data_IF_804783987361
#
_entry.id   IF_804783987361
#
_cell.length_a   1.000
_cell.length_b   1.000
_cell.length_c   1.000
_cell.angle_alpha   90.00
_cell.angle_beta   90.00
_cell.angle_gamma   90.00
#
_symmetry.space_group_name_H-M   'P 1'
#
loop_
_entity.id
_entity.type
_entity.pdbx_description
1 polymer ?
#
# COMPACT_ATOMS: atom_id res chain seq x y z
N UNK A 1 39.58 -6.77 30.76
CA UNK A 1 38.32 -7.01 31.05
C UNK A 1 37.30 -6.51 29.93
N UNK A 2 37.61 -5.56 29.10
CA UNK A 2 36.66 -5.32 28.01
C UNK A 2 37.18 -5.56 26.38
N UNK A 3 37.99 -6.42 26.41
CA UNK A 3 38.46 -7.11 25.17
C UNK A 3 38.23 -8.71 25.26
N UNK A 4 37.74 -9.11 26.39
CA UNK A 4 37.53 -10.70 26.89
C UNK A 4 35.90 -11.11 26.53
N UNK A 5 35.42 -9.92 26.67
CA UNK A 5 33.63 -9.28 26.25
C UNK A 5 33.56 -9.47 25.13
N UNK A 6 34.26 -8.62 23.98
CA UNK A 6 33.77 -8.94 22.82
C UNK A 6 34.25 -10.01 21.86
N UNK A 7 35.21 -10.93 22.66
CA UNK A 7 35.46 -12.06 22.18
C UNK A 7 34.59 -13.28 22.24
N UNK A 8 33.95 -13.12 23.55
CA UNK A 8 32.64 -13.93 23.63
C UNK A 8 31.23 -13.67 22.85
N UNK A 9 31.20 -12.62 22.69
CA UNK A 9 30.26 -12.16 21.80
C UNK A 9 30.39 -12.34 20.63
N UNK A 10 31.63 -12.27 20.23
CA UNK A 10 31.88 -12.79 18.65
C UNK A 10 32.30 -14.44 18.29
N UNK A 11 32.26 -14.93 19.50
CA UNK A 11 32.00 -16.53 18.99
C UNK A 11 31.11 -17.60 19.11
N UNK A 12 29.27 -16.25 19.68
CA UNK A 12 28.13 -17.11 19.50
C UNK A 12 27.73 -16.20 18.09
N UNK A 13 27.68 -15.93 17.75
CA UNK A 13 27.94 -15.65 16.12
C UNK A 13 28.13 -16.44 14.94
N UNK A 14 28.88 -17.36 15.30
CA UNK A 14 29.90 -18.14 14.25
C UNK A 14 29.24 -19.66 14.53
N UNK A 15 28.13 -20.07 14.83
CA UNK A 15 27.52 -21.09 15.14
C UNK A 15 25.99 -21.40 14.71
N UNK A 16 25.48 -20.98 13.50
CA UNK A 16 24.24 -20.97 13.29
C UNK A 16 25.11 -22.04 12.03
N UNK A 17 24.44 -23.23 11.49
CA UNK A 17 24.75 -24.47 10.63
C UNK A 17 23.67 -23.49 9.56
N UNK A 18 23.58 -23.41 8.41
CA UNK A 18 22.69 -23.47 7.39
C UNK A 18 22.32 -25.03 7.13
N UNK A 19 21.82 -25.76 8.03
CA UNK A 19 20.90 -26.29 7.62
C UNK A 19 19.80 -26.27 7.05
N UNK A 20 19.33 -26.60 5.63
CA UNK A 20 17.81 -26.48 5.22
C UNK A 20 16.96 -27.06 6.14
N UNK A 21 16.38 -26.39 6.58
CA UNK A 21 15.11 -26.45 7.01
C UNK A 21 14.29 -27.28 6.28
N UNK A 22 14.21 -28.40 6.87
CA UNK A 22 13.47 -29.53 6.23
C UNK A 22 11.98 -29.77 5.58
N UNK A 23 11.06 -29.67 4.99
CA UNK A 23 9.63 -29.57 4.37
C UNK A 23 8.73 -29.61 5.48
N UNK A 24 8.81 -29.91 7.01
CA UNK A 24 8.33 -29.87 8.14
C UNK A 24 7.61 -28.61 8.83
N UNK A 25 8.14 -27.25 8.40
CA UNK A 25 7.68 -26.32 8.66
C UNK A 25 6.37 -25.21 8.41
N UNK A 26 5.45 -26.36 7.48
CA UNK A 26 4.62 -26.34 6.85
C UNK A 26 3.29 -26.07 8.11
N UNK A 27 3.44 -26.84 9.06
CA UNK A 27 2.62 -27.19 9.95
C UNK A 27 1.99 -26.23 11.27
N UNK A 28 3.40 -25.25 10.98
CA UNK A 28 3.82 -24.18 11.84
C UNK A 28 2.89 -22.84 12.18
N UNK A 29 1.85 -22.95 11.21
CA UNK A 29 0.62 -21.91 10.62
C UNK A 29 -0.52 -22.49 11.55
N UNK A 30 -0.26 -23.95 11.84
CA UNK A 30 -1.31 -24.51 12.03
C UNK A 30 -1.54 -24.33 13.53
N UNK A 31 -0.14 -24.75 14.44
CA UNK A 31 -0.50 -24.91 15.39
C UNK A 31 0.18 -23.57 16.15
N UNK A 32 0.94 -22.70 16.23
CA UNK A 32 1.20 -21.80 17.18
C UNK A 32 0.74 -20.64 16.98
N UNK A 33 -0.19 -20.13 15.83
CA UNK A 33 -1.23 -18.84 15.70
C UNK A 33 -2.43 -19.50 16.46
N UNK A 34 -2.55 -18.77 17.47
CA UNK A 34 -3.86 -18.62 18.49
C UNK A 34 -4.92 -19.26 17.90
N UNK A 35 -5.36 -20.21 18.01
CA UNK A 35 -6.31 -21.47 18.01
C UNK A 35 -7.67 -20.24 18.91
N UNK A 36 -7.15 -19.70 19.44
CA UNK A 36 -8.69 -19.41 20.16
C UNK A 36 -8.36 -17.65 19.99
N UNK A 37 -9.52 -17.50 18.55
CA UNK A 37 -10.18 -16.36 18.08
C UNK A 37 -11.44 -16.88 18.60
N UNK A 38 -11.97 -15.68 19.34
CA UNK A 38 -13.78 -16.37 20.07
C UNK A 38 -14.49 -16.99 19.02
N UNK A 39 -14.79 -18.15 19.22
CA UNK A 39 -16.24 -18.52 18.22
C UNK A 39 -17.16 -17.93 18.23
N UNK A 40 -17.56 -16.26 17.42
CA UNK A 40 -18.17 -15.93 17.35
C UNK A 40 -19.07 -17.04 15.71
N UNK A 41 -20.13 -17.65 16.59
CA UNK A 41 -20.76 -18.49 15.13
C UNK A 41 -20.87 -17.48 13.89
N UNK A 42 -20.17 -17.42 13.06
CA UNK A 42 -20.16 -17.46 11.79
C UNK A 42 -21.49 -18.38 11.18
N UNK A 43 -22.23 -18.36 11.08
CA UNK A 43 -23.02 -18.95 10.27
C UNK A 43 -22.77 -18.55 9.11
N UNK A 44 -21.91 -19.34 8.16
CA UNK A 44 -22.17 -18.88 6.72
C UNK A 44 -23.56 -17.42 6.32
N UNK A 45 -23.30 -16.51 5.86
CA UNK A 45 -23.88 -15.33 5.56
C UNK A 45 -24.64 -16.33 4.12
N UNK A 46 -25.53 -16.81 4.35
CA UNK A 46 -26.12 -17.28 2.81
C UNK A 46 -26.94 -15.98 1.97
N UNK A 47 -26.82 -15.27 2.50
CA UNK A 47 -27.17 -13.85 1.33
C UNK A 47 -26.33 -12.88 1.37
N UNK A 48 -25.45 -13.12 0.26
CA UNK A 48 -24.23 -12.73 -0.64
C UNK A 48 -24.47 -11.12 -0.22
N UNK A 49 -25.91 -10.31 0.05
CA UNK A 49 -26.00 -9.09 0.03
C UNK A 49 -26.68 -8.75 1.52
N UNK A 50 -26.03 -9.82 2.32
CA UNK A 50 -26.57 -9.53 4.05
C UNK A 50 -25.97 -8.61 4.55
N UNK A 51 -26.74 -7.47 5.32
CA UNK A 51 -26.51 -6.46 5.93
C UNK A 51 -25.06 -6.69 6.73
N UNK A 52 -24.14 -5.60 6.71
CA UNK A 52 -23.24 -5.84 7.97
C UNK A 52 -23.65 -5.52 8.81
N UNK A 53 -23.01 -5.43 10.43
CA UNK A 53 -23.56 -5.80 11.48
C UNK A 53 -23.67 -3.93 11.49
N UNK A 54 -25.08 -3.33 12.63
CA UNK A 54 -24.68 -2.30 12.35
C UNK A 54 -24.08 -1.10 13.17
N UNK A 55 -23.67 0.06 13.25
CA UNK A 55 -22.38 0.73 13.67
C UNK A 55 -22.80 0.79 15.34
N UNK A 56 -24.01 0.96 15.77
CA UNK A 56 -24.53 0.87 17.11
C UNK A 56 -24.06 -0.60 17.95
N UNK A 57 -23.27 -1.63 17.26
CA UNK A 57 -22.73 -2.63 17.68
C UNK A 57 -21.12 -1.97 18.11
N UNK A 58 -20.67 -1.37 17.87
CA UNK A 58 -19.30 -0.51 18.08
C UNK A 58 -19.11 0.38 18.97
N UNK A 59 -18.23 0.65 19.87
CA UNK A 59 -18.27 2.02 20.31
C UNK A 59 -17.84 3.24 19.56
N UNK A 60 -18.27 4.39 20.34
CA UNK A 60 -18.16 5.57 19.57
C UNK A 60 -17.19 5.64 18.77
N UNK A 61 -16.46 6.17 17.61
CA UNK A 61 -15.19 6.79 17.74
C UNK A 61 -15.10 7.41 18.58
N UNK A 62 -13.34 7.07 18.87
CA UNK A 62 -12.96 8.10 19.80
C UNK A 62 -11.25 8.42 19.66
N UNK A 63 -10.99 9.54 20.62
CA UNK A 63 -9.33 10.17 19.90
C UNK A 63 -8.62 8.63 20.55
N UNK A 64 -7.49 8.33 19.64
CA UNK A 64 -6.77 7.44 19.77
C UNK A 64 -5.74 7.87 20.65
N UNK A 65 -4.94 7.25 21.50
CA UNK A 65 -3.47 7.88 22.60
C UNK A 65 -2.46 7.68 21.50
N UNK A 66 -2.40 6.79 20.64
CA UNK A 66 -1.41 6.37 20.22
C UNK A 66 -1.39 7.15 18.75
N UNK A 67 -2.44 7.69 18.21
CA UNK A 67 -2.43 8.00 16.95
C UNK A 67 -3.29 8.99 16.45
N UNK A 68 -2.77 10.71 16.11
CA UNK A 68 -3.48 11.87 15.77
C UNK A 68 -3.27 12.30 14.59
N UNK A 69 -3.88 12.26 13.91
CA UNK A 69 -4.28 13.58 12.68
C UNK A 69 -4.97 14.93 12.97
N UNK A 70 -3.44 16.31 13.55
CA UNK A 70 -3.50 17.51 13.17
C UNK A 70 -3.51 18.11 12.27
N UNK A 71 -4.77 18.86 11.90
CA UNK A 71 -4.83 19.86 11.00
C UNK A 71 -4.14 21.20 11.39
N UNK A 72 -3.19 21.12 10.39
CA UNK A 72 -2.22 22.56 10.44
C UNK A 72 -2.64 23.91 9.40
N UNK A 73 -3.41 23.80 8.52
CA UNK A 73 -3.89 24.37 7.65
C UNK A 73 -5.03 23.89 6.44
N UNK A 74 -6.34 24.75 6.42
CA UNK A 74 -6.78 24.02 5.69
C UNK A 74 -6.68 25.47 4.51
N UNK A 75 -6.76 25.26 3.01
CA UNK A 75 -6.99 26.15 1.80
C UNK A 75 -7.92 26.70 1.73
N UNK A 76 -7.95 28.03 1.65
CA UNK A 76 -8.99 28.80 1.79
C UNK A 76 -9.57 29.30 0.21
N UNK A 77 -8.93 28.62 -0.46
CA UNK A 77 -9.31 28.56 -1.97
C UNK A 77 -10.90 28.32 -2.50
N UNK A 78 -11.95 29.06 -3.17
CA UNK A 78 -12.89 28.33 -3.13
C UNK A 78 -12.74 27.28 -3.93
N UNK A 79 -13.88 26.15 -3.06
CA UNK A 79 -14.39 24.82 -4.02
C UNK A 79 -12.49 23.84 -3.45
N UNK A 80 -11.58 24.32 -2.95
CA UNK A 80 -10.71 22.91 -3.08
C UNK A 80 -11.12 22.80 -1.66
N UNK A 81 -10.68 21.50 -1.44
CA UNK A 81 -10.84 20.69 -0.12
C UNK A 81 -9.23 20.55 0.64
N UNK A 82 -8.04 21.03 -0.46
CA UNK A 82 -6.85 20.97 0.22
C UNK A 82 -6.38 21.56 1.68
N UNK A 83 -5.89 20.30 2.27
CA UNK A 83 -5.45 20.76 3.51
C UNK A 83 -4.06 20.27 3.70
N UNK A 84 -3.35 20.97 4.73
CA UNK A 84 -2.35 20.54 5.17
C UNK A 84 -2.46 20.07 6.75
N UNK A 85 -1.85 18.84 6.78
CA UNK A 85 -2.02 18.18 8.63
C UNK A 85 -0.35 17.57 8.54
N UNK A 86 -0.78 16.87 10.00
CA UNK A 86 0.30 16.19 10.46
C UNK A 86 -0.24 15.04 10.80
N UNK A 87 0.23 13.89 10.63
CA UNK A 87 0.05 12.32 11.28
C UNK A 87 1.08 12.24 12.10
N UNK A 88 0.39 11.71 13.89
CA UNK A 88 0.89 11.65 14.58
C UNK A 88 1.40 9.87 14.56
N UNK A 89 2.16 9.10 15.00
CA UNK A 89 2.44 8.17 15.56
C UNK A 89 3.37 7.41 16.17
N UNK A 90 3.55 6.27 17.08
CA UNK A 90 4.50 5.85 17.98
C UNK A 90 5.71 5.76 17.42
N UNK A 91 6.04 5.98 16.18
CA UNK A 91 7.42 6.03 15.12
C UNK A 91 8.06 6.95 14.63
N UNK A 92 6.79 8.40 15.05
CA UNK A 92 7.17 9.76 13.94
C UNK A 92 6.00 10.25 13.07
N UNK A 93 6.07 11.01 12.83
CA UNK A 93 5.20 12.08 12.05
C UNK A 93 5.26 11.94 10.65
N UNK A 94 4.39 11.96 9.73
CA UNK A 94 4.10 12.21 8.87
C UNK A 94 3.58 13.80 8.32
N UNK A 95 3.87 14.43 7.86
CA UNK A 95 3.13 15.54 7.15
C UNK A 95 2.49 15.56 5.90
N UNK A 96 1.35 15.93 5.59
CA UNK A 96 0.38 16.06 4.43
C UNK A 96 0.15 16.94 3.77
N UNK A 97 -0.07 16.68 2.76
CA UNK A 97 -0.40 15.53 1.91
C UNK A 97 1.23 15.68 1.84
N UNK A 98 1.65 13.71 1.77
CA UNK A 98 2.29 12.92 1.65
C UNK A 98 2.79 11.76 0.56
N UNK A 99 3.64 11.29 0.09
CA UNK A 99 4.17 10.46 -0.40
C UNK A 99 4.13 8.73 -0.11
N UNK A 100 3.99 7.99 0.02
CA UNK A 100 4.39 6.70 0.53
C UNK A 100 4.76 5.43 -0.58
N UNK A 101 5.85 5.46 -0.29
CA UNK A 101 6.81 4.07 -1.06
C UNK A 101 6.44 3.14 -0.59
N UNK A 102 6.57 2.09 -1.63
CA UNK A 102 5.57 0.86 -1.52
C UNK A 102 7.42 -0.06 -1.29
N UNK A 103 7.36 -0.69 -0.08
CA UNK A 103 8.62 -1.49 0.21
C UNK A 103 7.49 -3.12 0.44
N UNK A 104 7.51 -3.72 -0.96
CA UNK A 104 6.60 -4.99 -0.72
C UNK A 104 7.08 -5.92 0.59
N UNK A 105 8.39 -6.22 0.68
CA UNK A 105 9.17 -7.23 1.77
C UNK A 105 9.33 -6.83 2.52
N UNK A 106 9.13 -5.54 3.15
CA UNK A 106 9.94 -4.82 4.14
C UNK A 106 10.86 -4.17 3.77
N UNK A 107 10.89 -3.99 2.32
CA UNK A 107 12.56 -3.42 1.40
C UNK A 107 12.24 -2.42 0.62
N UNK A 108 12.68 -1.75 0.09
CA UNK A 108 12.75 -0.60 -1.43
C UNK A 108 13.18 -1.28 -2.29
N UNK A 109 12.54 -1.63 -3.44
CA UNK A 109 13.34 -2.22 -4.49
C UNK A 109 14.48 -1.77 -5.36
N UNK A 110 15.93 -1.96 -4.57
CA UNK A 110 17.34 -1.34 -5.25
C UNK A 110 17.20 0.10 -4.49
N UNK A 111 16.60 0.24 -3.32
CA UNK A 111 17.04 1.56 -2.52
C UNK A 111 16.80 1.20 -1.15
N UNK A 112 17.97 1.51 -0.23
CA UNK A 112 18.33 1.65 0.80
C UNK A 112 17.27 2.46 1.50
N UNK A 113 16.94 1.93 2.52
CA UNK A 113 15.59 2.68 3.31
C UNK A 113 16.36 4.11 4.17
N UNK A 114 17.62 3.88 4.61
CA UNK A 114 18.39 5.41 4.91
C UNK A 114 18.24 6.48 3.57
N UNK A 115 18.83 6.13 2.47
CA UNK A 115 18.80 6.94 1.51
C UNK A 115 17.13 7.22 0.79
N UNK A 116 16.21 6.28 1.36
CA UNK A 116 14.92 7.06 0.83
C UNK A 116 14.67 7.69 1.83
N UNK A 117 14.83 7.56 3.40
CA UNK A 117 14.34 8.49 4.49
C UNK A 117 15.40 9.67 4.30
N UNK A 118 16.17 10.07 3.70
CA UNK A 118 17.32 11.04 3.29
C UNK A 118 16.62 11.94 2.22
N UNK A 119 16.39 11.23 1.43
CA UNK A 119 15.24 11.65 -0.06
C UNK A 119 13.84 12.30 0.20
N UNK A 120 13.19 12.36 2.03
CA UNK A 120 11.99 12.90 1.97
C UNK A 120 10.92 11.76 2.34
N UNK A 121 11.49 10.88 2.54
CA UNK A 121 10.59 9.64 2.79
C UNK A 121 10.27 9.58 3.70
N UNK A 122 8.86 9.77 4.58
CA UNK A 122 8.18 9.76 5.96
C UNK A 122 7.55 8.63 6.51
N UNK A 123 6.83 7.98 5.57
CA UNK A 123 5.57 6.94 5.43
C UNK A 123 6.22 5.90 4.54
N UNK A 124 6.29 4.37 5.11
CA UNK A 124 6.31 3.44 3.85
C UNK A 124 5.34 2.62 4.39
N UNK A 125 4.72 1.84 2.85
CA UNK A 125 4.06 0.89 2.77
C UNK A 125 4.64 -0.51 2.60
N UNK A 126 3.80 -1.54 3.76
CA UNK A 126 4.55 -2.53 3.48
C UNK A 126 3.26 -3.90 3.20
N UNK A 127 3.63 -4.94 2.45
CA UNK A 127 2.56 -5.54 1.96
C UNK A 127 2.85 -7.15 2.99
N UNK A 128 0.87 -7.12 3.79
CA UNK A 128 1.06 -8.36 4.57
C UNK A 128 1.16 -9.23 4.29
N UNK A 129 0.57 -9.84 2.89
CA UNK A 129 0.67 -10.87 1.94
C UNK A 129 1.75 -11.39 1.70
N UNK A 130 2.84 -10.74 0.96
CA UNK A 130 4.15 -11.28 1.10
C UNK A 130 4.86 -11.60 2.36
N UNK A 131 4.55 -10.59 3.34
CA UNK A 131 5.35 -11.22 4.84
C UNK A 131 4.91 -12.05 5.60
N UNK A 132 3.41 -12.46 5.56
CA UNK A 132 2.85 -14.14 5.89
C UNK A 132 3.40 -14.44 5.16
N UNK A 133 3.84 -14.77 3.97
CA UNK A 133 4.61 -16.18 3.25
C UNK A 133 5.83 -15.93 3.33
N UNK A 134 7.14 -15.05 3.37
CA UNK A 134 8.29 -14.68 4.03
C UNK A 134 8.58 -13.47 4.49
N UNK A 135 9.21 -13.63 6.17
CA UNK A 135 9.81 -14.24 6.80
C UNK A 135 8.51 -15.34 7.72
N UNK A 136 7.53 -14.85 7.82
CA UNK A 136 6.14 -14.85 8.27
C UNK A 136 5.78 -13.88 9.50
N UNK A 137 5.07 -13.52 10.07
CA UNK A 137 4.60 -12.99 11.07
C UNK A 137 5.18 -12.91 12.36
N UNK A 138 5.17 -14.25 13.09
CA UNK A 138 5.74 -14.75 14.44
C UNK A 138 7.07 -14.16 14.04
N UNK A 139 7.98 -14.52 13.03
CA UNK A 139 9.45 -14.24 13.31
C UNK A 139 9.58 -12.48 13.32
N UNK A 140 8.82 -11.89 12.71
CA UNK A 140 8.65 -10.50 12.51
C UNK A 140 8.72 -9.66 14.11
N UNK A 141 7.79 -10.58 14.61
CA UNK A 141 7.19 -9.99 16.25
C UNK A 141 8.38 -10.48 16.99
N UNK A 142 8.84 -11.11 16.68
CA UNK A 142 10.50 -11.85 17.81
C UNK A 142 10.90 -11.21 17.61
N UNK A 143 11.15 -10.27 16.22
CA UNK A 143 12.13 -9.69 15.88
C UNK A 143 11.99 -8.17 16.52
N UNK A 144 10.85 -7.58 17.36
CA UNK A 144 10.39 -7.04 17.69
C UNK A 144 9.47 -5.91 16.51
N UNK A 145 8.81 -6.52 15.56
CA UNK A 145 7.87 -5.99 14.67
C UNK A 145 8.94 -5.25 13.70
N UNK A 146 8.40 -4.82 12.36
CA UNK A 146 9.06 -4.12 11.35
C UNK A 146 10.26 -3.39 11.00
N UNK A 147 9.70 -2.15 12.50
CA UNK A 147 10.53 -1.14 12.49
C UNK A 147 11.70 -1.65 13.21
N UNK A 148 12.04 -2.96 13.92
CA UNK A 148 13.41 -3.32 14.35
C UNK A 148 13.78 -4.10 13.17
N UNK A 149 12.91 -4.90 12.95
CA UNK A 149 13.29 -6.12 11.56
C UNK A 149 14.00 -5.16 10.93
N UNK A 150 13.56 -4.08 10.11
CA UNK A 150 14.50 -3.41 9.16
C UNK A 150 15.24 -2.41 9.13
N UNK A 151 15.32 -2.52 10.54
CA UNK A 151 16.47 -1.27 10.72
C UNK A 151 15.91 0.39 10.60
N UNK A 152 14.33 0.26 10.93
CA UNK A 152 14.19 1.80 10.66
C UNK A 152 12.79 2.15 12.36
N UNK A 153 13.90 2.19 13.24
CA UNK A 153 12.59 2.30 14.30
C UNK A 153 12.27 3.48 14.31
N UNK A 154 12.20 4.53 13.87
CA UNK A 154 11.52 5.99 13.78
C UNK A 154 11.06 6.49 12.71
N UNK A 155 10.49 5.59 12.23
CA UNK A 155 9.69 6.02 11.01
C UNK A 155 8.19 4.99 10.74
N UNK A 156 7.30 5.75 10.40
CA UNK A 156 6.17 5.29 10.10
C UNK A 156 6.09 4.04 9.35
N UNK A 157 4.72 3.56 9.63
CA UNK A 157 4.84 2.20 8.68
C UNK A 157 3.06 2.17 8.52
N UNK A 158 2.68 1.54 7.15
CA UNK A 158 1.59 1.17 7.05
C UNK A 158 1.54 -0.28 5.97
N UNK A 159 0.65 -0.94 6.63
CA UNK A 159 0.40 -2.22 6.31
C UNK A 159 -0.77 -2.20 5.55
N UNK A 160 -1.07 -3.24 4.60
CA UNK A 160 -2.37 -3.49 4.01
C UNK A 160 -2.74 -4.89 4.59
N UNK A 161 -3.87 -5.24 4.44
CA UNK A 161 -4.62 -6.53 4.90
C UNK A 161 -4.16 -7.59 4.02
N UNK A 162 -3.50 -7.40 2.95
CA UNK A 162 -2.86 -8.82 2.16
C UNK A 162 -3.92 -9.21 1.23
N UNK A 163 -5.48 -8.36 1.24
CA UNK A 163 -6.16 -9.10 -0.02
C UNK A 163 -5.62 -8.31 -1.72
N UNK A 164 -5.18 -7.09 -1.57
CA UNK A 164 -5.00 -6.64 -2.98
C UNK A 164 -4.00 -7.98 -3.51
N UNK A 165 -3.13 -8.39 -3.05
CA UNK A 165 -2.17 -9.09 -3.47
C UNK A 165 -2.99 -10.32 -4.25
N UNK A 166 -3.65 -11.09 -3.10
CA UNK A 166 -4.38 -12.33 -3.51
C UNK A 166 -5.09 -12.28 -4.84
N UNK A 167 -6.08 -11.01 -5.11
CA UNK A 167 -7.12 -10.74 -5.85
C UNK A 167 -6.91 -9.97 -7.37
N UNK A 168 -5.45 -9.35 -7.20
CA UNK A 168 -5.16 -8.71 -8.50
C UNK A 168 -3.82 -10.18 -8.99
N UNK A 169 -3.18 -11.02 -8.16
CA UNK A 169 -3.00 -12.14 -8.52
C UNK A 169 -3.88 -13.76 -9.65
N UNK A 170 -4.96 -13.17 -9.04
CA UNK A 170 -6.19 -13.75 -9.47
C UNK A 170 -6.70 -13.37 -11.03
N UNK A 171 -6.02 -11.75 -10.82
CA UNK A 171 -6.53 -11.60 -12.71
C UNK A 171 -5.89 -10.99 -13.33
N UNK A 172 -4.64 -10.95 -12.89
CA UNK A 172 -3.50 -10.50 -13.89
C UNK A 172 -3.02 -9.26 -13.54
N UNK A 173 -3.62 -8.52 -12.78
CA UNK A 173 -2.99 -6.95 -12.23
C UNK A 173 -3.80 -6.00 -12.95
N UNK A 174 -4.11 -4.81 -12.48
CA UNK A 174 -4.69 -3.55 -12.81
C UNK A 174 -4.65 -3.06 -14.38
N UNK A 175 -3.47 -3.51 -14.26
CA UNK A 175 -3.01 -2.75 -16.06
C UNK A 175 -3.79 -4.08 -17.17
N UNK A 176 -3.22 -5.19 -17.12
CA UNK A 176 -4.19 -6.50 -17.69
C UNK A 176 -5.17 -6.15 -17.98
N UNK A 177 -6.22 -6.05 -17.16
CA UNK A 177 -7.24 -5.86 -16.63
C UNK A 177 -8.35 -4.77 -17.31
N UNK A 178 -7.20 -3.58 -17.39
CA UNK A 178 -7.60 -2.57 -17.99
C UNK A 178 -7.13 -2.74 -19.38
N UNK A 179 -6.72 -3.61 -20.09
CA UNK A 179 -6.31 -3.87 -21.43
C UNK A 179 -7.35 -5.32 -22.26
N UNK A 180 -7.69 -5.55 -21.21
CA UNK A 180 -8.60 -6.71 -21.46
C UNK A 180 -10.06 -5.99 -21.84
N UNK A 181 -10.14 -4.29 -21.45
CA UNK A 181 -11.22 -3.91 -21.03
C UNK A 181 -11.39 -3.15 -22.45
N UNK A 182 -10.08 -2.68 -23.31
CA UNK A 182 -10.78 -1.78 -24.60
C UNK A 182 -11.20 -2.93 -25.32
N UNK A 183 -11.99 -1.88 -26.54
CA UNK A 183 -12.61 -2.94 -27.49
C UNK A 183 -11.66 -2.97 -28.17
N UNK A 184 -11.46 -4.49 -28.51
CA UNK A 184 -11.04 -5.25 -29.58
C UNK A 184 -11.35 -4.56 -30.72
N UNK A 185 -10.74 -3.50 -31.02
CA UNK A 185 -10.37 -3.63 -32.67
C UNK A 185 -10.23 -4.83 -33.14
N UNK A 186 -11.24 -5.17 -34.53
CA UNK A 186 -10.98 -6.61 -35.10
C UNK A 186 -9.80 -6.51 -35.89
N UNK A 187 -9.29 -7.54 -35.26
CA UNK A 187 -7.83 -7.91 -35.84
C UNK A 187 -8.17 -9.29 -36.32
N UNK A 188 -7.46 -9.20 -37.25
CA UNK A 188 -7.50 -10.85 -38.62
C UNK A 188 -6.95 -11.70 -37.85
N UNK A 189 -7.94 -12.51 -38.48
CA UNK A 189 -7.48 -14.03 -38.16
C UNK A 189 -5.76 -14.40 -37.95
N UNK A 190 -4.92 -14.77 -37.16
CA UNK A 190 -3.68 -15.82 -37.18
C UNK A 190 -3.54 -16.07 -36.19
N UNK A 191 -3.54 -16.93 -36.18
CA UNK A 191 -3.05 -18.42 -35.04
C UNK A 191 -2.42 -18.04 -34.33
N UNK A 192 -2.38 -18.52 -32.61
CA UNK A 192 -1.69 -18.82 -32.02
C UNK A 192 -1.93 -18.94 -30.79
N UNK A 193 -2.87 -20.30 -30.40
CA UNK A 193 -3.12 -20.30 -29.06
C UNK A 193 -2.79 -21.09 -28.58
N UNK A 194 -1.46 -20.32 -27.91
CA UNK A 194 -1.31 -20.97 -26.37
C UNK A 194 -2.04 -20.16 -24.88
N UNK A 195 -3.58 -21.08 -24.88
CA UNK A 195 -4.29 -21.01 -23.66
C UNK A 195 -3.46 -21.17 -22.92
N UNK A 196 -2.31 -20.85 -22.15
CA UNK A 196 -2.26 -21.05 -20.43
C UNK A 196 -3.94 -20.47 -19.76
N UNK A 197 -4.50 -21.18 -19.19
CA UNK A 197 -5.37 -20.54 -18.01
C UNK A 197 -4.50 -20.35 -17.05
N UNK A 198 -4.46 -19.07 -16.38
CA UNK A 198 -3.57 -18.88 -15.30
C UNK A 198 -4.53 -19.35 -14.21
N UNK A 199 -3.59 -20.85 -13.60
CA UNK A 199 -3.69 -21.04 -12.47
C UNK A 199 -4.08 -20.17 -11.43
N UNK A 200 -5.40 -20.24 -11.19
CA UNK A 200 -5.90 -19.26 -10.27
C UNK A 200 -5.37 -19.79 -8.57
N UNK A 201 -4.58 -18.75 -8.45
CA UNK A 201 -3.96 -18.80 -6.83
C UNK A 201 -4.69 -18.80 -5.67
N UNK A 202 -6.17 -18.22 -5.95
CA UNK A 202 -7.60 -18.42 -5.04
C UNK A 202 -8.49 -19.54 -5.27
N UNK A 203 -8.48 -20.15 -4.08
CA UNK A 203 -9.10 -21.53 -4.40
C UNK A 203 -10.52 -20.89 -3.98
N UNK A 204 -10.81 -20.45 -3.18
CA UNK A 204 -12.38 -20.30 -2.35
C UNK A 204 -12.08 -18.75 -2.02
N UNK A 205 -13.00 -18.07 -2.26
CA UNK A 205 -13.74 -16.59 -0.92
C UNK A 205 -15.02 -16.99 -0.99
N UNK A 206 -15.39 -17.02 0.24
CA UNK A 206 -16.60 -16.68 1.17
C UNK A 206 -16.56 -15.50 2.16
N UNK A 207 -17.57 -15.94 2.76
CA UNK A 207 -17.48 -15.39 4.55
C UNK A 207 -16.77 -15.76 5.43
N UNK A 208 -16.15 -16.94 5.60
CA UNK A 208 -14.97 -16.81 6.39
C UNK A 208 -13.33 -16.17 6.19
N UNK A 209 -13.75 -16.13 4.67
CA UNK A 209 -12.18 -15.39 4.04
C UNK A 209 -12.12 -15.51 2.67
N UNK A 210 -10.28 -16.02 2.48
CA UNK A 210 -9.48 -15.92 1.15
C UNK A 210 -8.77 -16.96 1.24
N UNK A 211 -9.16 -18.58 0.59
CA UNK A 211 -8.51 -19.57 0.61
C UNK A 211 -7.40 -19.74 -0.36
N UNK A 212 -6.15 -19.44 0.01
CA UNK A 212 -5.59 -19.45 -1.87
C UNK A 212 -4.27 -20.42 -1.21
N UNK A 213 -3.18 -20.53 -2.64
CA UNK A 213 -2.42 -21.05 -2.79
C UNK A 213 -0.84 -20.39 -2.81
N UNK A 214 0.02 -20.75 -2.08
CA UNK A 214 1.06 -19.87 -1.81
C UNK A 214 1.58 -19.86 -3.52
N UNK A 215 2.56 -19.12 -3.58
CA UNK A 215 3.06 -18.73 -4.93
C UNK A 215 4.32 -19.72 -4.34
N UNK A 216 4.86 -19.52 -2.91
CA UNK A 216 6.47 -20.01 -2.22
C UNK A 216 5.99 -21.33 -2.45
N UNK A 217 5.46 -22.29 -2.03
CA UNK A 217 5.77 -23.63 -1.94
C UNK A 217 4.27 -24.18 -2.19
N UNK A 218 3.21 -23.27 -2.84
CA UNK A 218 2.67 -24.36 -2.98
C UNK A 218 1.50 -24.79 -1.80
N UNK A 219 1.84 -24.14 -0.99
CA UNK A 219 0.74 -24.31 0.73
C UNK A 219 -0.37 -23.98 0.32
N UNK A 220 -1.64 -24.28 1.07
CA UNK A 220 -2.85 -23.59 1.52
C UNK A 220 -3.10 -22.88 2.31
N UNK A 221 -3.05 -22.19 2.31
CA UNK A 221 -3.56 -20.49 3.41
C UNK A 221 -4.91 -19.75 3.21
N UNK A 222 -5.26 -19.90 4.35
CA UNK A 222 -6.63 -19.50 4.78
C UNK A 222 -6.58 -18.09 5.50
N UNK A 223 -6.71 -16.78 4.85
CA UNK A 223 -6.77 -15.56 5.44
C UNK A 223 -8.68 -14.88 5.75
N UNK A 224 -8.57 -15.03 6.61
CA UNK A 224 -9.49 -14.28 7.21
C UNK A 224 -9.46 -12.94 8.03
N UNK A 225 -10.65 -12.17 8.17
CA UNK A 225 -10.50 -10.79 8.59
C UNK A 225 -9.34 -10.84 10.03
N UNK A 226 -9.90 -11.94 10.74
CA UNK A 226 -8.99 -12.32 12.42
C UNK A 226 -7.58 -12.06 11.82
N UNK A 227 -7.23 -13.29 11.13
CA UNK A 227 -5.97 -13.67 11.18
C UNK A 227 -5.27 -12.70 10.06
N UNK A 228 -5.55 -11.79 9.53
CA UNK A 228 -5.04 -10.53 8.85
C UNK A 228 -4.63 -9.73 9.84
N UNK A 229 -5.37 -8.34 10.64
CA UNK A 229 -5.33 -8.22 11.65
C UNK A 229 -4.26 -8.43 12.20
N UNK A 230 -4.60 -10.05 13.19
CA UNK A 230 -3.26 -10.64 13.76
C UNK A 230 -2.35 -10.55 13.11
N UNK A 231 -1.70 -11.14 11.66
CA UNK A 231 -0.50 -10.72 11.27
C UNK A 231 -0.03 -9.02 11.22
N UNK A 232 -1.04 -8.08 11.12
CA UNK A 232 -0.42 -6.74 10.80
C UNK A 232 -0.36 -6.13 12.06
N UNK A 233 -0.72 -7.05 13.33
CA UNK A 233 -0.53 -6.52 14.81
C UNK A 233 1.10 -7.94 14.97
N UNK A 234 1.03 -8.80 14.54
CA UNK A 234 2.67 -9.08 15.31
C UNK A 234 3.80 -8.53 14.29
N UNK A 235 3.31 -7.80 12.68
CA UNK A 235 4.36 -6.82 11.70
C UNK A 235 4.63 -5.50 12.40
N UNK A 236 3.46 -5.52 13.42
CA UNK A 236 4.15 -3.52 14.50
C UNK A 236 3.50 -2.54 13.20
N UNK A 237 2.89 -2.77 12.26
CA UNK A 237 2.79 -1.29 11.85
C UNK A 237 1.94 -0.49 12.61
N UNK A 238 2.43 0.94 12.20
CA UNK A 238 1.37 2.05 12.86
C UNK A 238 -0.04 2.34 12.28
N UNK A 239 -0.07 1.91 11.08
CA UNK A 239 -1.26 1.95 9.97
C UNK A 239 -1.98 0.61 9.97
N UNK A 240 -2.84 -0.21 10.07
CA UNK A 240 -3.38 -1.21 9.65
C UNK A 240 -4.65 -1.05 8.68
N UNK A 241 -4.98 -2.18 8.06
CA UNK A 241 -5.81 -1.97 7.02
C UNK A 241 -6.91 -3.33 7.32
N UNK A 242 -8.43 -2.72 7.34
CA UNK A 242 -9.11 -4.13 7.47
C UNK A 242 -8.85 -5.21 6.30
N UNK A 243 -9.33 -6.36 5.97
CA UNK A 243 -9.38 -7.46 5.18
C UNK A 243 -10.48 -7.17 4.32
N UNK A 244 -10.14 -6.83 2.73
CA UNK A 244 -11.48 -6.09 1.53
C UNK A 244 -11.37 -7.30 0.21
N UNK A 245 -12.62 -7.41 -0.12
CA UNK A 245 -12.53 -7.72 -1.13
C UNK A 245 -12.47 -6.88 -2.55
N UNK A 246 -11.31 -7.35 -3.63
CA UNK A 246 -11.32 -6.29 -4.70
C UNK A 246 -11.51 -7.55 -6.26
N UNK A 247 -12.98 -7.31 -6.61
CA UNK A 247 -13.07 -7.38 -7.56
C UNK A 247 -12.95 -6.77 -8.71
N UNK A 248 -12.73 -7.28 -9.72
CA UNK A 248 -12.56 -6.54 -11.19
C UNK A 248 -13.03 -5.69 -11.75
N UNK A 249 -12.75 -4.33 -12.12
CA UNK A 249 -13.24 -3.41 -13.11
C UNK A 249 -14.32 -3.77 -13.51
N UNK A 250 -14.56 -4.89 -14.79
CA UNK A 250 -15.93 -4.98 -15.36
C UNK A 250 -16.63 -6.17 -14.75
N UNK A 251 -16.94 -6.14 -13.56
CA UNK A 251 -17.62 -7.59 -12.88
C UNK A 251 -18.98 -6.97 -13.24
N UNK A 252 -20.14 -7.61 -13.41
CA UNK A 252 -21.22 -7.87 -13.24
C UNK A 252 -21.62 -6.94 -11.86
N UNK A 253 -22.90 -5.68 -11.96
CA UNK A 253 -23.06 -5.07 -10.91
C UNK A 253 -23.28 -5.66 -9.68
N UNK A 254 -24.37 -6.60 -10.38
CA UNK A 254 -24.96 -7.58 -8.73
C UNK A 254 -23.47 -8.20 -8.11
N UNK A 255 -23.11 -8.66 -8.57
CA UNK A 255 -21.77 -9.10 -8.08
C UNK A 255 -20.66 -8.12 -7.56
N UNK A 256 -20.46 -7.18 -8.16
CA UNK A 256 -20.13 -5.87 -7.23
C UNK A 256 -20.59 -5.71 -6.16
N UNK A 257 -21.92 -5.59 -5.79
CA UNK A 257 -22.72 -5.05 -4.74
C UNK A 257 -22.59 -6.04 -3.34
N UNK A 258 -22.65 -7.54 -4.40
CA UNK A 258 -22.18 -8.91 -2.84
C UNK A 258 -20.97 -8.60 -2.14
N UNK A 259 -19.71 -7.67 -3.67
CA UNK A 259 -18.53 -8.18 -3.15
C UNK A 259 -18.29 -6.92 -2.24
N UNK A 260 -19.20 -5.59 -2.24
CA UNK A 260 -19.17 -4.47 -1.30
C UNK A 260 -19.31 -4.90 0.05
N UNK A 261 -20.90 -5.51 0.20
CA UNK A 261 -21.16 -6.04 1.17
C UNK A 261 -20.85 -6.94 2.24
N UNK A 262 -19.91 -7.86 1.26
CA UNK A 262 -18.61 -9.03 2.05
C UNK A 262 -17.77 -8.27 2.54
N UNK A 263 -17.29 -7.26 1.55
CA UNK A 263 -16.15 -6.45 2.09
C UNK A 263 -16.59 -5.51 3.81
N UNK A 264 -17.54 -4.65 3.65
CA UNK A 264 -18.22 -4.24 4.83
C UNK A 264 -18.18 -5.20 6.23
N UNK A 265 -18.50 -6.62 5.75
CA UNK A 265 -19.35 -7.59 7.05
C UNK A 265 -17.45 -8.15 7.43
N UNK A 266 -16.29 -8.10 6.74
CA UNK A 266 -15.37 -8.30 6.46
C UNK A 266 -14.15 -7.31 7.27
N UNK A 267 -14.75 -6.25 7.01
CA UNK A 267 -14.02 -5.01 7.84
C UNK A 267 -14.59 -4.55 9.02
N UNK A 268 -15.36 -5.06 9.51
CA UNK A 268 -16.93 -5.42 10.59
C UNK A 268 -15.22 -6.17 11.49
N UNK A 269 -15.65 -6.90 11.29
CA UNK A 269 -14.82 -8.43 11.98
C UNK A 269 -13.61 -7.92 11.95
N UNK A 270 -12.55 -7.39 11.17
CA UNK A 270 -11.32 -6.77 11.35
C UNK A 270 -11.18 -5.64 12.13
N UNK A 271 -12.22 -4.94 12.28
CA UNK A 271 -12.47 -3.77 13.27
C UNK A 271 -12.42 -4.35 14.58
N UNK A 272 -13.68 -5.53 15.36
CA UNK A 272 -14.02 -6.15 16.34
C UNK A 272 -12.75 -6.63 16.44
N UNK A 273 -11.76 -7.35 15.61
CA UNK A 273 -10.72 -8.04 15.98
C UNK A 273 -9.44 -6.61 16.73
N UNK A 274 -9.45 -5.79 15.56
CA UNK A 274 -8.29 -4.59 16.27
C UNK A 274 -9.09 -3.94 17.75
N UNK A 275 -10.25 -4.18 18.09
CA UNK A 275 -10.45 -3.39 19.36
C UNK A 275 -10.21 -4.04 20.15
N UNK A 276 -10.61 -5.25 20.04
CA UNK A 276 -10.22 -6.58 21.27
C UNK A 276 -8.62 -6.41 21.63
N UNK A 277 -7.77 -6.10 21.00
CA UNK A 277 -6.11 -5.46 21.00
C UNK A 277 -5.86 -4.60 20.40
N UNK A 278 -5.97 -3.06 20.62
CA UNK A 278 -5.60 -2.75 19.79
C UNK A 278 -4.22 -1.68 19.66
N UNK A 279 -3.32 -2.26 20.61
CA UNK A 279 -1.78 -1.99 20.56
C UNK A 279 -1.78 -0.74 20.33
N UNK A 280 -0.91 -0.22 19.62
CA UNK A 280 -0.06 0.95 19.57
C UNK A 280 -0.41 1.47 18.14
N UNK A 281 -1.65 1.18 17.40
CA UNK A 281 -2.05 1.00 16.10
C UNK A 281 -3.29 1.51 15.56
N UNK A 282 -3.63 2.85 14.77
CA UNK A 282 -4.80 2.40 14.03
C UNK A 282 -4.80 1.95 13.03
N UNK A 283 -6.21 1.76 12.87
CA UNK A 283 -6.97 1.43 11.79
C UNK A 283 -7.94 2.11 11.02
N UNK A 284 -7.55 2.14 9.41
CA UNK A 284 -8.18 2.78 8.36
C UNK A 284 -9.05 2.08 7.56
N UNK A 285 -10.52 2.42 7.36
CA UNK A 285 -11.52 1.70 6.52
C UNK A 285 -11.08 1.53 5.30
N UNK A 286 -11.75 1.27 4.49
CA UNK A 286 -11.63 1.12 3.12
C UNK A 286 -12.72 1.61 2.25
N UNK A 287 -13.49 2.24 2.10
CA UNK A 287 -14.24 2.87 0.69
C UNK A 287 -14.21 1.71 -0.78
N UNK A 288 -15.12 1.04 -0.87
CA UNK A 288 -15.49 0.58 -1.37
C UNK A 288 -16.45 0.46 -2.58
N UNK A 289 -16.88 0.34 -3.93
CA UNK A 289 -18.18 0.53 -4.93
C UNK A 289 -17.67 0.45 -6.05
N UNK A 290 -16.43 0.50 -6.50
CA UNK A 290 -15.69 0.66 -7.75
C UNK A 290 -16.13 2.12 -8.58
N UNK A 291 -16.45 1.57 -9.62
CA UNK A 291 -17.51 3.28 -10.39
C UNK A 291 -18.56 3.79 -9.86
N UNK A 292 -19.40 2.47 -9.05
CA UNK A 292 -20.74 3.22 -8.76
C UNK A 292 -21.01 4.26 -7.63
N UNK A 293 -21.53 5.25 -8.01
CA UNK A 293 -21.43 6.28 -7.21
C UNK A 293 -22.31 6.43 -5.80
N UNK A 294 -23.75 4.98 -6.20
CA UNK A 294 -24.34 4.71 -4.69
C UNK A 294 -24.08 3.81 -4.00
N UNK A 295 -23.00 2.90 -4.32
CA UNK A 295 -22.32 1.97 -3.61
C UNK A 295 -21.10 2.56 -2.89
N UNK A 296 -20.30 3.37 -3.67
CA UNK A 296 -19.56 4.41 -2.56
C UNK A 296 -20.06 5.49 -1.92
N UNK A 297 -21.52 6.08 -1.80
CA UNK A 297 -22.07 7.14 -1.01
C UNK A 297 -22.29 5.87 0.62
N UNK A 298 -22.78 4.44 0.22
CA UNK A 298 -23.89 3.55 0.87
C UNK A 298 -22.29 3.21 2.00
N UNK A 299 -21.43 2.97 1.49
CA UNK A 299 -19.64 2.51 1.75
C UNK A 299 -19.04 3.71 2.70
N UNK A 300 -18.80 4.72 2.17
CA UNK A 300 -18.66 5.84 3.06
C UNK A 300 -19.51 6.27 4.04
N UNK A 301 -20.79 5.86 4.34
CA UNK A 301 -21.52 6.40 5.10
C UNK A 301 -21.61 5.31 6.01
N UNK A 302 -21.82 4.11 5.66
CA UNK A 302 -21.55 3.19 7.17
C UNK A 302 -20.00 3.23 7.68
N UNK A 303 -18.78 3.35 6.76
CA UNK A 303 -17.55 3.16 7.63
C UNK A 303 -17.61 4.84 8.36
N UNK A 304 -17.76 5.69 7.86
CA UNK A 304 -17.76 7.19 8.92
C UNK A 304 -18.51 6.83 10.06
N UNK A 305 -19.55 6.14 10.15
CA UNK A 305 -20.26 5.47 11.76
C UNK A 305 -19.65 4.70 12.25
N UNK A 306 -18.44 4.04 11.77
CA UNK A 306 -18.06 3.46 12.78
C UNK A 306 -16.19 3.50 13.70
N UNK A 307 -15.64 3.52 14.64
CA UNK A 307 -14.77 4.11 15.05
C UNK A 307 -12.98 3.34 14.44
N UNK A 308 -13.04 3.88 12.87
CA UNK A 308 -12.09 3.63 12.54
C UNK A 308 -10.91 5.01 12.60
N UNK A 309 -9.67 5.11 12.71
CA UNK A 309 -9.26 6.26 13.33
C UNK A 309 -8.93 7.22 11.58
N UNK A 310 -8.93 6.66 10.36
CA UNK A 310 -8.81 7.77 9.09
C UNK A 310 -10.02 6.55 7.84
N UNK A 311 -9.46 6.66 6.77
CA UNK A 311 -9.91 6.55 5.71
C UNK A 311 -9.12 6.16 4.55
N UNK A 312 -9.38 4.77 3.72
CA UNK A 312 -8.66 5.03 2.78
C UNK A 312 -9.11 4.63 1.28
N UNK A 313 -9.24 4.89 0.24
CA UNK A 313 -9.87 5.03 -0.81
C UNK A 313 -9.34 4.12 -2.13
N UNK A 314 -10.32 2.32 -2.17
CA UNK A 314 -9.39 1.32 -3.15
C UNK A 314 -10.48 0.90 -3.90
N UNK A 315 -10.53 -0.25 -4.24
CA UNK A 315 -11.17 -1.14 -5.09
C UNK A 315 -10.22 -0.37 -6.65
N UNK A 316 -11.30 -0.52 -8.19
CA UNK A 316 -11.08 0.12 -9.44
C UNK A 316 -11.64 1.69 -9.11
N UNK A 317 -10.66 2.55 -9.72
CA UNK A 317 -11.01 3.97 -9.39
C UNK A 317 -11.04 4.62 -10.82
N UNK A 318 -11.87 3.68 -11.82
CA UNK A 318 -12.12 3.66 -13.11
C UNK A 318 -11.36 3.86 -14.32
N UNK A 319 -11.45 3.68 -15.35
CA UNK A 319 -10.30 3.50 -16.89
C UNK A 319 -9.26 4.29 -16.90
N UNK A 320 -10.08 5.26 -16.74
CA UNK A 320 -9.02 6.93 -16.95
C UNK A 320 -8.58 7.94 -15.42
N UNK A 321 -8.04 9.10 -16.09
CA UNK A 321 -8.18 10.12 -14.62
C UNK A 321 -9.16 10.85 -14.59
N UNK A 322 -10.26 11.19 -15.38
CA UNK A 322 -11.43 11.80 -15.61
C UNK A 322 -12.29 10.73 -14.86
N UNK A 323 -12.76 9.84 -15.54
CA UNK A 323 -13.27 9.09 -14.55
C UNK A 323 -13.02 9.08 -12.97
N UNK A 324 -11.90 8.99 -12.61
CA UNK A 324 -11.70 8.70 -11.46
C UNK A 324 -11.69 9.80 -10.60
N UNK A 325 -11.44 11.07 -11.04
CA UNK A 325 -11.54 12.41 -10.19
C UNK A 325 -12.86 12.76 -10.49
N UNK A 326 -14.35 11.94 -11.24
CA UNK A 326 -15.57 12.76 -11.16
C UNK A 326 -16.23 11.68 -10.23
N UNK A 327 -15.65 10.59 -10.10
CA UNK A 327 -15.82 9.36 -8.80
C UNK A 327 -15.32 10.11 -7.45
N UNK A 328 -13.94 10.21 -7.50
CA UNK A 328 -13.51 10.96 -5.90
C UNK A 328 -13.96 11.95 -5.86
N UNK A 329 -14.43 13.35 -6.59
CA UNK A 329 -14.64 14.55 -6.13
C UNK A 329 -16.37 14.40 -5.64
N UNK A 330 -17.00 13.65 -5.85
CA UNK A 330 -18.48 12.96 -5.68
C UNK A 330 -18.07 12.44 -4.06
N UNK A 331 -17.04 11.40 -4.23
CA UNK A 331 -16.98 10.92 -2.56
C UNK A 331 -16.65 11.49 -1.37
N UNK A 332 -15.19 12.90 -1.64
CA UNK A 332 -14.66 12.88 -0.80
C UNK A 332 -15.74 13.97 0.39
N UNK A 333 -16.88 14.37 -0.26
CA UNK A 333 -17.51 15.33 0.92
C UNK A 333 -18.54 14.37 1.61
N UNK A 334 -18.38 13.66 1.65
CA UNK A 334 -18.64 12.08 2.27
C UNK A 334 -18.19 11.41 3.47
N UNK A 335 -17.20 11.58 3.52
CA UNK A 335 -16.41 11.02 4.08
C UNK A 335 -16.35 12.19 5.87
N UNK A 336 -16.42 11.55 7.05
CA UNK A 336 -16.22 12.12 8.12
C UNK A 336 -15.19 13.34 8.18
N UNK A 337 -15.67 14.29 8.51
CA UNK A 337 -14.12 15.36 8.35
C UNK A 337 -13.41 15.20 9.75
N UNK A 338 -12.29 15.87 9.44
CA UNK A 338 -10.78 15.91 10.88
C UNK A 338 -10.49 14.05 10.98
N UNK A 339 -10.95 13.86 10.10
CA UNK A 339 -10.27 12.23 9.95
C UNK A 339 -9.14 12.03 8.42
N UNK A 340 -7.93 11.36 8.40
CA UNK A 340 -6.96 11.54 7.56
C UNK A 340 -7.48 10.50 6.27
N UNK A 341 -7.37 10.74 5.45
CA UNK A 341 -7.72 10.37 3.69
C UNK A 341 -6.52 9.59 2.81
N UNK A 342 -6.28 8.04 2.99
CA UNK A 342 -5.17 7.28 1.96
C UNK A 342 -5.65 7.21 0.73
N UNK A 343 -5.64 7.60 -0.63
CA UNK A 343 -5.40 7.05 -1.72
C UNK A 343 -4.75 6.06 -2.44
N UNK A 344 -5.04 4.79 -2.39
CA UNK A 344 -4.38 3.59 -2.75
C UNK A 344 -4.04 3.10 -4.10
N UNK A 345 -2.48 3.24 -4.11
CA UNK A 345 -1.91 2.80 -5.83
C UNK A 345 -1.83 3.82 -6.41
N UNK A 346 -1.84 5.41 -6.34
CA UNK A 346 -2.08 6.54 -7.07
C UNK A 346 -0.40 7.02 -6.82
N UNK A 347 0.51 7.45 -7.43
CA UNK A 347 1.25 8.05 -7.57
C UNK A 347 2.38 8.35 -8.92
N UNK A 348 1.34 8.35 -9.94
CA UNK A 348 1.80 9.43 -10.99
C UNK A 348 1.71 10.68 -10.77
N UNK A 349 2.63 11.90 -11.04
CA UNK A 349 2.24 13.52 -10.83
C UNK A 349 1.09 13.87 -10.91
N UNK A 350 0.64 13.45 -12.42
CA UNK A 350 -0.43 14.06 -12.59
C UNK A 350 -1.91 13.98 -11.49
N UNK A 351 -1.90 12.63 -11.53
CA UNK A 351 -2.94 12.49 -10.57
C UNK A 351 -2.86 12.71 -9.13
N UNK A 352 -1.62 12.84 -8.34
CA UNK A 352 -1.30 13.58 -7.63
C UNK A 352 -1.89 15.05 -7.22
N UNK A 353 -1.46 15.60 -8.20
CA UNK A 353 -1.40 17.34 -8.43
C UNK A 353 -2.95 17.00 -8.37
N UNK A 354 -4.00 16.26 -9.40
CA UNK A 354 -5.12 16.35 -9.31
C UNK A 354 -6.16 16.02 -8.29
N UNK A 355 -5.62 15.00 -7.17
CA UNK A 355 -6.38 14.71 -6.02
C UNK A 355 -6.20 15.49 -4.81
N UNK A 356 -4.82 16.32 -4.44
CA UNK A 356 -4.32 17.24 -3.49
C UNK A 356 -5.92 17.86 -3.17
N UNK A 357 -6.40 18.59 -4.33
CA UNK A 357 -7.51 19.82 -4.05
C UNK A 357 -8.75 19.25 -3.38
N UNK A 358 -9.07 18.02 -3.78
CA UNK A 358 -10.13 17.26 -3.38
C UNK A 358 -10.21 16.67 -1.53
N UNK A 359 -8.50 16.78 -1.25
CA UNK A 359 -8.83 16.65 0.04
C UNK A 359 -8.34 15.31 0.56
N UNK A 360 -6.98 14.62 -0.08
CA UNK A 360 -6.66 13.41 0.23
C UNK A 360 -4.78 14.14 1.20
N UNK A 361 -4.88 13.19 2.13
CA UNK A 361 -3.57 13.10 2.67
C UNK A 361 -2.14 12.69 2.62
N UNK A 362 -2.65 11.04 1.97
CA UNK A 362 -1.41 10.53 2.06
C UNK A 362 -2.25 9.57 0.50
N UNK A 363 -0.82 8.74 -0.29
CA UNK A 363 -0.72 8.48 -1.36
C UNK A 363 0.00 7.46 -1.26
N UNK A 364 0.17 6.14 -2.21
CA UNK A 364 0.82 5.23 -1.64
C UNK A 364 1.14 4.63 -3.27
N UNK A 365 2.31 4.40 -4.08
CA UNK A 365 2.71 4.15 -5.34
C UNK A 365 4.04 2.79 -5.14
N UNK A 366 4.13 2.19 -5.99
CA UNK A 366 5.63 1.50 -6.29
C UNK A 366 6.01 2.02 -7.65
N UNK A 367 4.86 3.33 -8.53
CA UNK A 367 5.22 3.75 -9.53
C UNK A 367 6.33 4.39 -9.93
N UNK A 368 7.11 5.05 -9.07
CA UNK A 368 7.98 5.90 -9.08
C UNK A 368 9.37 4.93 -8.80
N UNK A 369 9.75 4.14 -7.90
CA UNK A 369 10.74 3.03 -7.87
C UNK A 369 10.52 2.10 -9.24
N UNK A 370 9.34 1.73 -9.46
CA UNK A 370 9.49 0.63 -10.44
C UNK A 370 10.01 1.32 -12.05
N UNK A 371 9.33 2.61 -12.36
CA UNK A 371 9.60 3.58 -13.46
C UNK A 371 11.26 4.02 -13.19
N UNK A 372 11.70 3.98 -12.43
CA UNK A 372 13.50 4.20 -12.45
C UNK A 372 14.15 2.77 -12.48
N UNK A 373 13.62 2.05 -12.08
CA UNK A 373 14.37 0.77 -12.40
C UNK A 373 14.30 0.19 -14.08
N UNK A 374 13.24 0.54 -14.57
CA UNK A 374 12.92 0.41 -15.99
C UNK A 374 13.61 1.75 -16.68
N UNK A 375 14.47 2.79 -15.85
CA UNK A 375 15.07 3.72 -16.88
C UNK A 375 14.72 5.01 -17.24
N UNK A 376 13.27 5.20 -16.44
CA UNK A 376 12.32 6.92 -16.56
C UNK A 376 12.73 7.10 -15.52
N UNK A 377 13.10 8.34 -15.69
CA UNK A 377 13.34 9.28 -14.57
C UNK A 377 12.32 10.17 -14.63
N UNK A 378 11.66 10.73 -13.23
CA UNK A 378 10.77 11.52 -13.14
C UNK A 378 11.22 13.12 -12.96
N UNK A 379 11.13 14.37 -13.79
CA UNK A 379 11.93 15.47 -13.23
C UNK A 379 10.91 16.42 -13.57
N UNK A 380 10.92 17.38 -12.71
CA UNK A 380 10.73 19.17 -13.28
C UNK A 380 10.08 19.59 -14.65
N UNK A 381 10.91 19.02 -15.54
CA UNK A 381 10.62 19.15 -16.85
C UNK A 381 9.73 17.83 -17.47
N UNK A 382 9.71 17.29 -16.74
CA UNK A 382 8.73 15.83 -17.19
C UNK A 382 9.62 14.75 -17.07
N UNK A 383 9.34 13.75 -18.59
CA UNK A 383 9.45 12.37 -18.15
C UNK A 383 10.76 12.14 -19.09
N UNK A 384 12.18 11.23 -18.39
CA UNK A 384 13.14 11.04 -19.23
C UNK A 384 13.46 9.74 -18.97
N UNK A 385 13.57 9.52 -20.48
CA UNK A 385 13.70 7.70 -20.98
C UNK A 385 14.91 7.57 -21.10
N UNK A 386 16.15 7.24 -20.38
CA UNK A 386 17.59 6.68 -20.00
C UNK A 386 18.12 6.08 -21.55
N UNK A 387 17.28 5.18 -22.32
CA UNK A 387 17.75 4.79 -23.54
C UNK A 387 17.69 5.31 -24.70
N UNK A 388 17.33 6.58 -24.61
CA UNK A 388 17.32 7.46 -26.46
C UNK A 388 18.93 7.96 -26.38
N UNK A 389 19.40 8.14 -27.34
CA UNK A 389 20.78 8.39 -27.65
C UNK A 389 21.20 9.85 -26.99
N UNK A 390 20.16 10.87 -27.16
CA UNK A 390 20.21 11.56 -27.20
C UNK A 390 20.77 11.81 -25.24
N UNK A 391 20.69 11.17 -24.68
CA UNK A 391 21.63 11.26 -23.27
C UNK A 391 22.71 10.90 -23.53
N UNK A 392 23.41 10.56 -24.39
CA UNK A 392 24.48 9.74 -24.28
C UNK A 392 25.64 10.96 -24.31
N UNK A 393 25.36 12.27 -24.50
CA UNK A 393 25.86 13.76 -24.32
C UNK A 393 26.02 14.31 -23.76
N UNK A 394 24.48 13.68 -22.74
CA UNK A 394 23.88 15.40 -22.26
C UNK A 394 25.07 15.37 -20.71
N UNK A 395 25.54 15.91 -20.57
CA UNK A 395 26.69 16.34 -19.18
C UNK A 395 26.44 17.07 -18.30
N UNK A 396 24.76 16.96 -18.05
CA UNK A 396 24.20 17.58 -17.08
C UNK A 396 23.56 16.79 -15.60
N UNK A 397 23.40 17.08 -14.80
CA UNK A 397 22.30 16.19 -13.92
C UNK A 397 20.81 16.01 -14.26
N UNK A 398 20.33 14.54 -14.27
CA UNK A 398 18.88 14.72 -14.49
C UNK A 398 18.15 15.73 -14.46
N UNK A 399 17.77 16.13 -13.14
CA UNK A 399 17.22 17.66 -12.96
C UNK A 399 18.00 18.39 -11.98
N UNK A 400 18.10 19.48 -12.59
CA UNK A 400 18.74 20.79 -12.24
C UNK A 400 17.89 21.24 -10.91
N UNK A 401 16.71 21.30 -10.56
CA UNK A 401 16.11 21.62 -9.43
C UNK A 401 15.87 20.73 -8.36
N UNK A 402 16.85 19.32 -8.62
CA UNK A 402 16.43 18.08 -7.78
C UNK A 402 17.98 18.24 -6.78
N UNK A 403 17.90 18.63 -5.79
CA UNK A 403 18.62 18.29 -4.69
C UNK A 403 19.18 16.80 -3.88
N UNK A 404 18.74 15.30 -4.67
CA UNK A 404 19.07 14.23 -4.51
C UNK A 404 20.58 13.65 -4.73
N UNK A 405 20.47 12.89 -4.15
CA UNK A 405 22.61 12.31 -4.55
C UNK A 405 22.94 12.30 -5.35
N UNK A 406 21.63 11.18 -6.51
CA UNK A 406 22.03 11.27 -7.87
C UNK A 406 22.52 12.05 -8.68
N UNK A 407 21.40 13.43 -8.62
CA UNK A 407 21.21 14.98 -9.70
C UNK A 407 22.29 15.37 -8.80
N UNK A 408 23.15 15.20 -7.88
CA UNK A 408 24.34 16.04 -7.43
C UNK A 408 25.75 15.17 -7.51
N UNK A 409 25.63 14.18 -8.15
CA UNK A 409 26.98 13.15 -8.32
C UNK A 409 27.28 12.56 -9.48
N UNK A 410 26.09 12.26 -10.61
CA UNK A 410 25.70 11.92 -12.14
C UNK A 410 25.16 12.53 -12.69
N UNK A 411 25.84 12.86 -13.93
CA UNK A 411 25.15 13.49 -14.95
C UNK A 411 24.19 12.12 -15.56
N UNK A 412 23.43 12.73 -16.93
CA UNK A 412 22.28 11.63 -17.92
C UNK A 412 23.03 11.17 -18.73
N UNK A 413 24.50 12.00 -18.76
CA UNK A 413 25.55 10.65 -19.63
C UNK A 413 25.81 9.46 -19.00
N UNK A 414 25.97 9.78 -17.61
CA UNK A 414 26.59 8.53 -17.28
C UNK A 414 25.27 7.90 -16.79
N UNK A 415 24.03 7.98 -16.32
CA UNK A 415 23.18 7.00 -16.41
C UNK A 415 22.46 6.71 -17.52
N UNK A 416 22.77 7.22 -18.66
CA UNK A 416 22.66 6.42 -20.24
C UNK A 416 23.48 5.68 -20.04
N UNK A 417 25.42 5.57 -19.72
CA UNK A 417 25.66 4.38 -19.94
C UNK A 417 26.33 3.31 -19.15
N UNK A 418 25.13 3.36 -17.84
CA UNK A 418 24.92 2.59 -16.98
C UNK A 418 23.85 2.11 -17.65
N UNK A 419 22.84 2.23 -17.89
CA UNK A 419 21.97 1.55 -18.79
C UNK A 419 22.16 1.11 -20.01
N UNK A 420 23.10 1.32 -20.92
CA UNK A 420 23.75 0.61 -21.76
C UNK A 420 24.18 -0.24 -21.58
N UNK A 421 25.30 -0.63 -20.24
CA UNK A 421 26.18 -1.64 -19.69
C UNK A 421 25.27 -2.54 -18.85
N UNK A 422 24.17 -1.89 -18.74
CA UNK A 422 22.95 -2.75 -17.62
C UNK A 422 23.77 -3.27 -16.52
N UNK A 423 24.19 -2.52 -15.81
CA UNK A 423 24.87 -2.32 -14.56
C UNK A 423 23.55 -2.11 -13.71
N UNK A 424 23.41 -2.83 -12.34
CA UNK A 424 22.62 -2.97 -11.42
C UNK A 424 22.44 -1.58 -10.45
N UNK A 425 23.49 -0.88 -10.67
CA UNK A 425 23.58 0.34 -9.51
C UNK A 425 22.60 1.65 -10.00
N UNK A 426 22.59 1.38 -11.12
CA UNK A 426 21.60 2.37 -12.22
C UNK A 426 20.36 2.41 -11.75
N UNK A 427 19.36 1.20 -11.10
CA UNK A 427 18.20 1.14 -10.35
C UNK A 427 18.20 1.71 -9.24
N UNK A 428 19.49 1.72 -8.26
CA UNK A 428 19.28 2.33 -7.14
C UNK A 428 18.91 4.00 -7.14
N UNK A 429 20.37 4.54 -8.59
CA UNK A 429 19.98 5.79 -8.58
C UNK A 429 19.23 6.33 -9.31
N UNK A 430 18.21 5.58 -10.32
CA UNK A 430 17.15 5.85 -10.76
C UNK A 430 16.14 5.79 -10.03
N UNK A 431 15.88 4.81 -9.19
CA UNK A 431 14.38 4.63 -8.24
C UNK A 431 14.84 5.98 -6.81
N UNK A 432 16.06 5.43 -6.58
CA UNK A 432 16.09 6.88 -5.37
C UNK A 432 16.02 8.52 -6.16
N UNK A 433 16.35 8.52 -6.93
CA UNK A 433 15.77 10.45 -7.98
C UNK A 433 14.11 10.35 -7.68
N UNK A 434 13.47 9.02 -8.31
CA UNK A 434 12.15 9.21 -8.15
C UNK A 434 11.49 9.31 -7.01
N UNK A 435 11.93 8.70 -6.25
CA UNK A 435 11.58 8.74 -4.76
C UNK A 435 11.94 10.34 -4.33
N UNK A 436 12.91 10.91 -4.46
CA UNK A 436 13.16 12.58 -3.74
C UNK A 436 11.90 13.16 -4.91
N UNK A 437 12.17 12.80 -6.17
CA UNK A 437 11.54 13.71 -6.94
C UNK A 437 9.84 13.92 -6.45
N UNK A 438 9.55 12.56 -6.49
CA UNK A 438 7.61 12.41 -5.50
C UNK A 438 7.46 13.22 -4.25
N UNK A 439 8.01 12.65 -3.59
CA UNK A 439 8.39 13.87 -2.38
C UNK A 439 8.53 15.86 -2.30
N UNK A 440 9.52 15.99 -2.86
CA UNK A 440 9.70 17.39 -3.64
C UNK A 440 8.53 17.88 -4.28
N UNK A 441 7.46 16.83 -4.93
CA UNK A 441 5.59 17.09 -5.32
C UNK A 441 5.45 17.41 -4.46
N UNK A 442 5.41 16.76 -3.55
CA UNK A 442 4.26 16.42 -2.02
C UNK A 442 4.89 18.31 -1.18
N UNK A 443 6.00 17.78 -1.10
CA UNK A 443 6.24 19.34 -0.52
C UNK A 443 6.04 20.70 -1.35
N UNK A 444 5.77 20.74 -2.76
CA UNK A 444 5.77 22.22 -2.94
C UNK A 444 4.39 21.93 -3.34
N UNK A 445 3.01 20.80 -3.33
CA UNK A 445 1.89 21.06 -2.76
C UNK A 445 1.56 21.51 -1.45
N UNK A 446 1.97 20.96 -0.39
CA UNK A 446 2.11 21.04 1.31
C UNK A 446 2.40 23.41 1.08
N UNK A 447 3.52 23.86 0.43
CA UNK A 447 3.84 25.21 -0.09
C UNK A 447 2.43 25.68 -0.78
N UNK A 448 1.82 25.60 -1.58
CA UNK A 448 1.13 25.44 -2.18
C UNK A 448 -0.70 25.73 -1.98
N UNK A 449 -1.00 25.16 -0.81
CA UNK A 449 -1.79 24.97 0.02
C UNK A 449 -1.49 25.74 1.08
N UNK A 450 -0.59 26.00 2.17
CA UNK A 450 -0.38 27.12 2.80
C UNK A 450 -0.43 28.55 2.42
N UNK A 451 -0.53 28.44 0.86
CA UNK A 451 -0.45 30.06 0.56
C UNK A 451 -1.61 30.12 -0.28
N UNK A 452 -2.74 29.30 0.09
CA UNK A 452 -3.99 29.38 -0.80
C UNK A 452 -4.15 29.28 -2.27
N UNK A 453 -3.14 28.77 -3.05
CA UNK A 453 -2.90 28.71 -4.53
C UNK A 453 -3.74 27.36 -4.71
N UNK A 454 -3.88 26.78 -3.97
CA UNK A 454 -4.49 25.29 -4.61
C UNK A 454 -5.44 25.02 -3.01
#
# INVERSE_FOLDING_TARGET
MRRQLLARRLRLLQRVPWEVADARSATLLGDAWPSRAHQLSHKAATDPLAPPPPPSSFPPPSASEHFRFELLHASAKPGSRARVGRLHTPHGHVDTPGFVAVGTNGALKAVTLADADAAGMQLMFCNTYHLILQPGPAQVEAAGGLHTFMGRPQRPLITDSGGFQIFSLQYGGVEEELKRAAPRKAAEEGGGSSSAKPSSSVLRVDEEGVLFRSYRDGARVLLTPETSVAAQKALGADIILPLDELPPYHINPAVLAASVARSHRWMARSLAAHLADPRKQAMYGIVHGGTDAELRAASAEYLCALPFDGFAIGGALGRDRAEMLGMLSGLMPRLRGGAPVHLLGIGDEESLVACVPLGFDTFDSAYPTRVGRHGTLLTSAGRITLRKAENAAAFRPPDEACGCATCRQHTLAYLHHLWRAREPVLASLAALHNIAHTCAVMSKLRTAILEDRI
#
